data_IF_743409171111
#
_entry.id   IF_743409171111
#
_cell.length_a   1.000
_cell.length_b   1.000
_cell.length_c   1.000
_cell.angle_alpha   90.00
_cell.angle_beta   90.00
_cell.angle_gamma   90.00
#
_symmetry.space_group_name_H-M   'P 1'
#
loop_
_entity.id
_entity.type
_entity.pdbx_description
1 polymer ?
#
# COMPACT_ATOMS: atom_id res chain seq x y z
N UNK A 1 3.47 1.56 8.41
CA UNK A 1 3.29 2.69 7.63
C UNK A 1 3.24 3.54 8.66
N UNK A 2 4.17 4.83 8.18
CA UNK A 2 4.88 6.17 8.66
C UNK A 2 5.02 7.08 7.91
N UNK A 3 4.80 8.10 8.35
CA UNK A 3 5.67 9.58 7.69
C UNK A 3 6.62 10.03 8.91
N UNK A 4 7.59 10.85 8.32
CA UNK A 4 8.58 11.35 9.87
C UNK A 4 9.25 12.23 9.14
N UNK A 5 10.18 12.39 10.13
CA UNK A 5 11.11 13.59 9.61
C UNK A 5 12.51 12.88 9.48
N UNK A 6 13.24 12.97 8.63
CA UNK A 6 15.04 12.55 8.79
C UNK A 6 15.69 13.25 9.55
N UNK A 7 16.10 12.69 10.61
CA UNK A 7 16.82 13.21 11.76
C UNK A 7 18.79 13.00 11.47
N UNK A 8 18.55 11.79 10.86
CA UNK A 8 20.47 11.60 10.71
C UNK A 8 20.44 10.74 9.25
N UNK A 9 21.17 11.19 8.21
CA UNK A 9 21.54 10.24 7.14
C UNK A 9 22.67 9.16 7.54
N UNK A 10 23.07 8.06 6.58
CA UNK A 10 24.35 7.34 6.82
C UNK A 10 25.12 7.90 4.92
N UNK A 11 26.45 7.80 5.49
CA UNK A 11 27.72 8.03 4.42
C UNK A 11 27.03 7.62 3.14
N UNK A 12 26.61 7.17 2.75
CA UNK A 12 25.75 6.68 1.85
C UNK A 12 24.57 7.07 0.73
N UNK A 13 24.05 7.71 2.07
CA UNK A 13 22.44 8.26 1.83
C UNK A 13 22.65 9.72 0.49
N UNK A 14 21.86 9.47 -0.58
CA UNK A 14 22.36 10.69 -1.69
C UNK A 14 21.13 11.79 -1.93
N UNK A 15 19.73 11.14 -1.49
CA UNK A 15 18.61 11.64 -2.58
C UNK A 15 18.28 12.37 -1.00
N UNK A 16 18.69 11.87 0.24
CA UNK A 16 17.89 12.80 1.81
C UNK A 16 18.90 13.90 2.26
N UNK A 17 18.10 14.49 2.81
CA UNK A 17 19.08 15.63 4.19
C UNK A 17 18.46 15.21 5.24
N UNK A 18 19.00 15.56 6.35
CA UNK A 18 18.26 16.11 7.82
C UNK A 18 17.07 17.40 7.83
N UNK A 19 15.92 16.94 8.14
CA UNK A 19 14.54 18.18 8.05
C UNK A 19 13.85 17.55 7.16
N UNK A 20 14.07 16.46 6.04
CA UNK A 20 12.76 16.19 5.11
C UNK A 20 12.15 15.59 5.54
N UNK A 21 10.89 15.64 5.12
CA UNK A 21 9.97 14.96 5.76
C UNK A 21 9.65 13.46 4.43
N UNK A 22 9.69 12.36 5.05
CA UNK A 22 9.73 11.39 4.09
C UNK A 22 8.39 10.61 4.86
N UNK A 23 7.91 9.77 3.97
CA UNK A 23 7.39 8.32 3.72
C UNK A 23 8.16 6.98 4.19
N UNK A 24 7.66 6.12 4.67
CA UNK A 24 8.99 5.27 4.72
C UNK A 24 7.96 4.08 4.20
N UNK A 25 8.69 3.07 3.24
CA UNK A 25 7.98 2.18 2.70
C UNK A 25 7.85 1.13 3.42
N UNK A 26 6.89 0.13 3.69
CA UNK A 26 7.00 -1.16 4.02
C UNK A 26 8.18 -2.20 3.64
N UNK A 27 8.51 -1.81 1.99
CA UNK A 27 9.56 -2.11 1.56
C UNK A 27 10.54 -2.25 2.07
N UNK A 28 11.81 -2.48 2.02
CA UNK A 28 13.15 -2.01 1.68
C UNK A 28 13.86 -2.83 0.75
N UNK A 29 15.02 -1.67 -0.22
CA UNK A 29 15.57 -2.57 -1.06
C UNK A 29 16.65 -1.69 -1.20
N UNK A 30 17.70 -3.32 -1.74
CA UNK A 30 18.93 -2.22 -2.10
C UNK A 30 19.56 -1.73 -3.45
N UNK A 31 18.22 -1.58 -4.26
CA UNK A 31 18.74 -1.17 -5.33
C UNK A 31 19.65 -1.10 -6.97
N UNK A 32 19.87 -2.77 -6.66
CA UNK A 32 21.08 -2.92 -7.39
C UNK A 32 21.12 -4.67 -7.73
N UNK A 33 20.34 -5.39 -6.64
CA UNK A 33 20.26 -6.99 -6.95
C UNK A 33 19.53 -6.80 -8.51
N UNK A 34 19.44 -7.61 -8.76
CA UNK A 34 18.51 -8.12 -10.36
C UNK A 34 17.28 -8.03 -10.03
N UNK A 35 16.73 -8.28 -9.33
CA UNK A 35 14.90 -8.25 -8.61
C UNK A 35 14.50 -6.41 -8.57
N UNK A 36 15.36 -5.43 -7.76
CA UNK A 36 15.16 -4.42 -7.67
C UNK A 36 15.39 -3.90 -9.31
N UNK A 37 16.39 -4.03 -9.81
CA UNK A 37 16.75 -3.93 -11.46
C UNK A 37 15.30 -4.06 -11.91
N UNK A 38 14.84 -5.20 -11.91
CA UNK A 38 13.50 -5.44 -12.85
C UNK A 38 12.49 -5.03 -11.95
N UNK A 39 12.25 -4.12 -10.73
CA UNK A 39 11.17 -3.51 -9.91
C UNK A 39 10.65 -4.18 -8.77
N UNK A 40 11.12 -5.52 -9.05
CA UNK A 40 10.54 -6.38 -8.07
C UNK A 40 11.32 -6.50 -6.61
N UNK A 41 10.74 -4.97 -5.87
CA UNK A 41 11.62 -4.54 -4.66
C UNK A 41 11.42 -5.64 -3.13
N UNK A 42 10.13 -6.26 -3.22
CA UNK A 42 10.11 -7.13 -2.14
C UNK A 42 10.92 -8.88 -2.14
N UNK A 43 11.39 -8.78 -3.67
CA UNK A 43 12.01 -10.01 -3.86
C UNK A 43 13.83 -9.69 -3.39
N UNK A 44 14.15 -8.12 -3.38
CA UNK A 44 15.45 -8.12 -3.05
C UNK A 44 16.47 -9.08 -2.39
N UNK A 45 17.47 -9.27 -2.89
CA UNK A 45 18.35 -10.52 -2.43
C UNK A 45 19.68 -9.71 -1.99
N UNK A 46 19.44 -8.37 -2.11
CA UNK A 46 20.74 -7.76 -1.37
C UNK A 46 21.17 -7.13 0.19
N UNK A 47 19.93 -8.20 0.85
CA UNK A 47 19.71 -7.79 2.04
C UNK A 47 18.38 -6.74 2.28
N UNK A 48 18.05 -6.36 1.53
CA UNK A 48 16.39 -5.59 1.81
C UNK A 48 14.84 -6.65 1.68
N UNK A 49 14.15 -6.35 0.72
CA UNK A 49 13.02 -6.86 0.49
C UNK A 49 12.14 -6.54 2.36
N UNK A 50 11.28 -7.56 2.37
CA UNK A 50 10.07 -7.09 3.40
C UNK A 50 10.78 -7.60 4.78
N UNK A 51 11.49 -6.84 5.43
CA UNK A 51 12.54 -7.29 6.64
C UNK A 51 12.16 -6.27 8.03
N UNK A 52 12.08 -4.77 7.35
CA UNK A 52 11.53 -3.72 8.33
C UNK A 52 10.29 -4.14 8.96
N UNK A 53 10.41 -4.22 10.18
CA UNK A 53 9.22 -4.27 11.31
C UNK A 53 9.32 -5.79 11.22
N UNK A 54 10.08 -6.99 11.03
CA UNK A 54 9.67 -8.38 10.50
C UNK A 54 11.55 -9.19 11.11
N UNK A 55 12.21 -9.14 10.56
CA UNK A 55 13.18 -9.17 10.69
C UNK A 55 14.64 -8.17 11.66
N UNK A 56 14.56 -7.05 11.24
CA UNK A 56 14.74 -6.15 12.30
C UNK A 56 13.88 -4.95 12.61
N UNK A 57 14.29 -4.31 13.39
CA UNK A 57 12.96 -3.33 14.17
C UNK A 57 12.47 -2.34 12.99
N UNK A 58 10.71 -2.31 13.62
CA UNK A 58 10.22 -1.50 12.85
C UNK A 58 9.92 0.08 13.47
N UNK A 59 8.54 0.18 13.10
CA UNK A 59 8.40 1.68 13.12
C UNK A 59 7.55 2.26 14.41
N UNK A 60 7.23 1.66 15.26
CA UNK A 60 6.38 1.42 16.63
C UNK A 60 7.47 2.02 17.84
N UNK A 61 7.99 2.99 17.21
CA UNK A 61 9.12 3.64 17.94
C UNK A 61 8.96 5.08 17.72
N UNK A 62 10.13 6.10 18.67
CA UNK A 62 10.19 7.55 18.50
C UNK A 62 11.39 8.08 17.49
N UNK A 63 11.80 7.12 17.27
CA UNK A 63 13.11 6.94 16.23
C UNK A 63 13.47 5.22 15.65
N UNK A 64 13.25 5.60 14.36
CA UNK A 64 13.81 4.07 13.72
C UNK A 64 14.51 4.13 12.79
N UNK A 65 15.62 3.20 12.53
CA UNK A 65 16.48 3.44 11.08
C UNK A 65 15.96 2.57 10.17
N UNK A 66 15.75 3.47 8.95
CA UNK A 66 15.62 2.73 7.75
C UNK A 66 16.56 2.53 7.01
N UNK A 67 17.04 0.96 6.16
CA UNK A 67 18.09 0.73 5.72
C UNK A 67 17.26 0.78 4.08
N UNK A 68 18.59 1.02 3.07
CA UNK A 68 18.84 1.43 2.27
C UNK A 68 17.86 2.55 1.41
N UNK A 69 18.00 3.92 2.59
CA UNK A 69 16.53 4.84 2.97
C UNK A 69 16.55 5.60 0.96
N UNK A 70 17.96 5.84 0.16
CA UNK A 70 17.79 6.52 -0.88
C UNK A 70 16.24 5.18 -1.98
N UNK A 71 16.42 3.81 -1.79
CA UNK A 71 14.92 3.33 -2.33
C UNK A 71 14.11 2.83 -1.47
N UNK A 72 13.86 3.28 -0.21
CA UNK A 72 12.94 3.22 0.87
C UNK A 72 12.28 4.14 1.58
N UNK A 73 12.10 5.14 1.19
CA UNK A 73 11.40 6.36 1.77
C UNK A 73 11.41 7.36 0.40
N UNK A 74 10.81 7.87 0.82
CA UNK A 74 10.24 8.92 -0.32
C UNK A 74 9.69 10.67 0.42
N UNK A 75 10.08 11.76 -0.27
CA UNK A 75 9.97 12.99 0.02
C UNK A 75 8.23 13.08 -0.10
N UNK A 76 8.24 13.47 0.71
CA UNK A 76 6.76 14.11 0.74
C UNK A 76 6.76 15.44 0.21
N UNK A 77 5.61 15.94 -0.92
CA UNK A 77 5.46 17.26 -1.04
C UNK A 77 5.13 17.95 -0.01
N UNK A 78 5.22 19.57 -0.03
CA UNK A 78 4.92 20.19 1.27
C UNK A 78 3.24 20.45 1.04
N UNK A 79 2.57 20.04 0.03
CA UNK A 79 1.35 20.39 -0.21
C UNK A 79 0.38 19.12 0.18
N UNK A 80 0.85 18.17 0.50
CA UNK A 80 0.00 17.21 1.23
C UNK A 80 0.67 17.07 2.52
N UNK A 81 -0.80 16.43 3.22
CA UNK A 81 -0.37 16.05 4.75
C UNK A 81 -0.52 14.90 4.72
N UNK A 82 0.57 14.74 6.27
CA UNK A 82 0.73 13.28 6.39
C UNK A 82 0.04 12.00 6.31
N UNK A 83 -1.59 12.53 6.86
CA UNK A 83 -2.85 11.44 6.71
C UNK A 83 -2.92 10.79 5.09
N UNK A 84 -2.78 12.42 4.46
CA UNK A 84 -3.12 11.90 3.17
C UNK A 84 -1.78 10.66 2.03
N UNK A 85 -0.93 10.56 2.83
CA UNK A 85 0.27 9.93 2.04
C UNK A 85 0.52 8.48 3.03
N UNK A 86 0.18 8.70 4.09
CA UNK A 86 0.26 7.54 5.00
C UNK A 86 -0.05 6.31 4.22
N UNK A 87 -1.10 6.49 3.94
CA UNK A 87 -1.45 4.68 3.26
C UNK A 87 -0.40 4.05 2.34
N UNK A 88 -0.02 5.09 1.57
CA UNK A 88 0.55 4.74 -0.06
C UNK A 88 1.86 4.28 0.75
N UNK A 89 2.52 4.25 2.09
CA UNK A 89 3.69 3.30 2.51
C UNK A 89 3.40 1.62 2.29
N UNK A 90 1.96 1.40 1.89
CA UNK A 90 1.51 -0.51 1.91
C UNK A 90 -0.07 -0.48 1.76
N UNK A 91 -0.41 0.27 2.17
CA UNK A 91 -2.24 -0.31 2.01
C UNK A 91 -2.85 -0.12 0.90
N UNK A 92 -2.49 1.08 0.05
CA UNK A 92 -2.70 1.28 -1.19
C UNK A 92 -1.86 0.67 -2.20
N UNK A 93 -0.31 0.63 -2.63
CA UNK A 93 0.60 -0.05 -3.42
C UNK A 93 0.09 -1.54 -3.33
N UNK A 94 0.21 -2.16 -2.02
CA UNK A 94 -0.44 -3.39 -1.70
C UNK A 94 -1.52 -4.08 -2.67
N UNK A 95 -2.89 -3.05 -2.36
CA UNK A 95 -4.31 -3.33 -2.98
C UNK A 95 -4.39 -3.30 -4.07
N UNK A 96 -3.25 -2.31 -4.80
CA UNK A 96 -3.23 -2.15 -6.07
C UNK A 96 -2.26 -3.23 -6.91
N UNK A 97 -1.30 -3.67 -6.26
CA UNK A 97 -0.24 -4.78 -7.15
C UNK A 97 -0.76 -6.02 -6.58
N UNK A 98 -1.49 -6.53 -5.70
CA UNK A 98 -2.10 -7.73 -5.26
C UNK A 98 -3.46 -8.16 -5.69
N UNK A 99 -4.07 -6.52 -5.04
CA UNK A 99 -5.38 -7.19 -5.53
C UNK A 99 -5.84 -6.95 -7.28
N UNK A 100 -5.62 -5.55 -7.73
CA UNK A 100 -5.65 -5.43 -9.33
C UNK A 100 -4.79 -5.73 -10.23
N UNK A 101 -3.70 -5.62 -9.88
CA UNK A 101 -2.62 -6.52 -11.05
C UNK A 101 -2.43 -7.73 -11.10
N UNK A 102 -2.01 -8.22 -10.04
CA UNK A 102 -2.13 -9.23 -10.00
C UNK A 102 -3.80 -10.03 -10.18
N UNK A 103 -4.52 -9.57 -10.05
CA UNK A 103 -5.98 -9.85 -10.00
C UNK A 103 -5.96 -9.58 -11.90
N UNK A 104 -5.61 -9.15 -12.53
CA UNK A 104 -5.58 -9.28 -14.05
C UNK A 104 -7.16 -8.41 -14.73
N UNK A 105 -7.18 -6.96 -13.36
CA UNK A 105 -8.94 -6.82 -13.83
C UNK A 105 -8.64 -6.11 -15.27
N UNK A 106 -9.61 -6.26 -15.74
CA UNK A 106 -9.76 -5.91 -17.34
C UNK A 106 -11.19 -5.05 -17.23
N UNK A 107 -10.98 -4.06 -18.28
CA UNK A 107 -11.88 -3.47 -19.04
C UNK A 107 -13.62 -4.28 -19.05
N UNK A 108 -14.98 -3.91 -18.32
CA UNK A 108 -15.67 -4.90 -18.58
C UNK A 108 -16.19 -5.72 -17.65
N UNK A 109 -14.85 -6.20 -16.85
CA UNK A 109 -15.11 -7.65 -15.60
C UNK A 109 -16.00 -6.93 -14.67
N UNK A 110 -16.26 -8.40 -13.88
CA UNK A 110 -16.86 -7.90 -12.63
C UNK A 110 -16.01 -8.23 -11.65
N UNK A 111 -15.82 -7.55 -10.86
CA UNK A 111 -14.80 -7.52 -9.53
C UNK A 111 -15.39 -7.81 -8.06
N UNK A 112 -15.18 -8.89 -8.04
CA UNK A 112 -15.66 -9.38 -6.36
C UNK A 112 -14.53 -8.75 -5.37
N UNK A 113 -14.78 -7.96 -4.03
CA UNK A 113 -13.88 -7.74 -3.13
C UNK A 113 -14.24 -8.69 -1.99
N UNK A 114 -13.66 -9.20 -1.47
CA UNK A 114 -14.33 -10.05 -0.04
C UNK A 114 -13.14 -9.44 1.03
N UNK A 115 -13.97 -8.56 2.21
CA UNK A 115 -13.46 -7.65 2.92
C UNK A 115 -13.65 -6.50 2.26
N UNK A 116 -13.81 -5.40 3.14
CA UNK A 116 -14.34 -4.33 2.59
C UNK A 116 -13.66 -3.43 3.86
N UNK A 117 -12.37 -3.63 4.38
CA UNK A 117 -11.29 -3.18 5.46
C UNK A 117 -10.27 -1.89 4.65
N UNK A 118 -9.19 -1.67 4.76
CA UNK A 118 -8.97 -0.35 4.53
C UNK A 118 -8.31 -1.00 3.00
N UNK A 119 -7.98 -2.54 2.56
CA UNK A 119 -6.92 -3.00 1.59
C UNK A 119 -8.19 -2.91 0.84
N UNK A 120 -9.65 -3.90 1.28
CA UNK A 120 -10.44 -3.77 0.28
C UNK A 120 -11.08 -2.73 -0.75
N UNK A 121 -11.06 -1.47 0.14
CA UNK A 121 -11.56 0.12 0.30
C UNK A 121 -10.66 0.34 -1.44
N UNK A 122 -9.26 -0.04 -0.74
CA UNK A 122 -8.33 0.64 -1.35
C UNK A 122 -7.59 -0.09 -2.89
N UNK A 123 -8.30 -1.72 -2.47
CA UNK A 123 -8.25 -2.34 -3.81
C UNK A 123 -9.82 -1.83 -5.15
N UNK A 124 -10.72 -1.79 -4.35
CA UNK A 124 -12.06 -0.94 -5.23
C UNK A 124 -12.08 0.39 -5.49
N UNK A 125 -11.36 1.36 -4.75
CA UNK A 125 -10.53 2.92 -5.60
C UNK A 125 -9.90 2.49 -6.25
N UNK A 126 -9.14 1.55 -6.46
CA UNK A 126 -7.93 1.27 -7.40
C UNK A 126 -8.19 0.46 -8.70
N UNK A 127 -9.07 -0.60 -8.59
CA UNK A 127 -9.81 -1.21 -9.49
C UNK A 127 -10.48 -0.31 -11.00
N UNK A 128 -10.94 0.84 -9.86
CA UNK A 128 -11.93 1.31 -11.02
C UNK A 128 -10.92 2.45 -11.98
N UNK A 129 -9.44 2.07 -11.72
CA UNK A 129 -8.79 2.76 -13.00
C UNK A 129 -8.73 1.80 -14.40
N UNK A 130 -9.05 0.86 -14.00
CA UNK A 130 -9.25 -0.30 -15.42
C UNK A 130 -10.97 -0.40 -15.85
N UNK A 131 -11.42 0.79 -15.38
CA UNK A 131 -12.72 0.53 -15.82
C UNK A 131 -13.62 -0.96 -15.95
N UNK A 132 -13.44 -1.55 -14.81
CA UNK A 132 -14.44 -2.66 -14.69
C UNK A 132 -16.16 -2.19 -14.78
N UNK A 133 -16.71 -2.78 -15.52
CA UNK A 133 -17.93 -3.19 -15.73
C UNK A 133 -18.96 -3.51 -14.24
N UNK A 134 -18.40 -4.09 -13.47
CA UNK A 134 -18.82 -4.06 -11.90
C UNK A 134 -18.00 -4.46 -11.32
N UNK A 135 -18.53 -4.00 -9.55
CA UNK A 135 -17.61 -3.92 -8.62
C UNK A 135 -18.44 -4.47 -7.21
N UNK A 136 -18.45 -5.55 -6.80
CA UNK A 136 -19.16 -5.96 -6.01
C UNK A 136 -18.00 -5.74 -4.67
N UNK A 137 -18.58 -5.92 -3.51
CA UNK A 137 -18.05 -5.16 -2.28
C UNK A 137 -19.23 -6.66 -1.15
N UNK A 138 -18.05 -7.40 -0.28
CA UNK A 138 -18.46 -8.22 0.39
C UNK A 138 -18.06 -8.05 1.33
N UNK A 139 -18.94 -7.70 2.73
CA UNK A 139 -18.35 -7.68 4.26
C UNK A 139 -19.50 -8.37 5.22
N UNK A 140 -19.18 -8.66 6.57
CA UNK A 140 -20.29 -8.83 7.69
C UNK A 140 -20.54 -8.02 8.08
N UNK A 141 -19.96 -6.68 7.99
CA UNK A 141 -19.91 -5.10 8.72
C UNK A 141 -20.61 -3.93 7.64
N UNK A 142 -21.77 -3.90 7.99
CA UNK A 142 -23.03 -2.34 7.41
C UNK A 142 -22.02 -1.34 6.81
N UNK A 143 -21.53 -0.76 8.36
CA UNK A 143 -20.61 0.32 7.95
C UNK A 143 -19.21 0.32 7.15
N UNK A 144 -18.81 -0.70 6.85
CA UNK A 144 -17.50 -1.10 5.42
C UNK A 144 -17.96 -0.86 4.29
N UNK A 145 -19.25 -1.27 4.20
CA UNK A 145 -20.28 -1.64 3.05
C UNK A 145 -20.74 -0.72 2.32
N UNK A 146 -21.19 0.52 3.75
CA UNK A 146 -21.53 2.09 3.36
C UNK A 146 -20.41 2.38 2.70
N UNK A 147 -19.24 2.65 3.35
CA UNK A 147 -17.84 3.07 3.03
C UNK A 147 -17.49 2.65 1.61
N UNK A 148 -17.54 1.04 1.13
CA UNK A 148 -17.21 0.40 0.03
C UNK A 148 -18.22 1.06 -0.92
N UNK A 149 -19.35 1.27 -1.00
CA UNK A 149 -19.94 2.56 -1.68
C UNK A 149 -19.62 3.91 -2.19
N UNK A 150 -19.08 4.53 -1.03
CA UNK A 150 -17.93 6.01 -1.30
C UNK A 150 -17.08 5.43 -1.91
N UNK A 151 -16.32 4.58 -1.99
CA UNK A 151 -15.23 4.73 -2.61
C UNK A 151 -15.26 4.06 -4.19
N UNK A 152 -16.52 3.38 -4.75
CA UNK A 152 -16.69 3.17 -5.75
C UNK A 152 -17.52 1.58 -5.90
N UNK A 153 -17.80 0.74 -4.74
CA UNK A 153 -18.67 0.00 -5.29
C UNK A 153 -19.31 -0.16 -5.89
N UNK A 154 -20.24 -1.25 -7.05
CA UNK A 154 -21.68 -0.34 -7.06
C UNK A 154 -22.61 -1.53 -6.82
N UNK A 155 -22.07 -2.67 -6.51
CA UNK A 155 -23.32 -3.52 -5.21
C UNK A 155 -22.27 -3.99 -4.17
N UNK A 156 -23.17 -4.06 -3.07
CA UNK A 156 -22.30 -4.59 -1.71
C UNK A 156 -23.57 -5.62 -0.98
N UNK A 157 -22.89 -6.77 -0.52
CA UNK A 157 -23.46 -7.67 0.44
C UNK A 157 -23.09 -8.18 1.87
N UNK A 158 -23.87 -8.38 2.48
CA UNK A 158 -23.86 -8.91 4.14
C UNK A 158 -23.70 -9.64 3.81
N UNK A 159 -23.12 -10.44 3.94
CA UNK A 159 -22.67 -12.24 4.02
C UNK A 159 -23.00 -12.62 5.65
N UNK A 160 -23.40 -11.61 6.28
CA UNK A 160 -23.91 -12.18 7.68
C UNK A 160 -25.49 -12.33 7.76
N UNK A 161 -26.04 -12.05 6.12
CA UNK A 161 -27.54 -11.36 6.51
C UNK A 161 -28.09 -11.88 5.36
N UNK A 162 -27.46 -12.99 3.92
CA UNK A 162 -27.64 -13.14 3.17
C UNK A 162 -26.37 -13.80 2.36
N UNK A 163 -26.54 -14.38 1.36
CA UNK A 163 -25.78 -15.62 1.19
C UNK A 163 -25.68 -15.04 -0.47
N UNK A 164 -23.76 -14.69 -0.45
CA UNK A 164 -23.04 -13.94 -1.40
C UNK A 164 -22.77 -14.92 -2.78
N UNK A 165 -23.25 -16.13 -2.76
CA UNK A 165 -23.02 -17.03 -3.75
C UNK A 165 -24.03 -17.33 -4.68
N UNK A 166 -25.25 -16.98 -3.73
CA UNK A 166 -26.74 -17.46 -4.58
C UNK A 166 -27.29 -16.32 -5.06
#
# INVERSE_FOLDING_TARGET
EAVGTVVEIGDAVTTLEPGDRVLVSCITSCGRCRFCKEGHYGLCTGGGGWIFGHLIDGLQAELARVPFADTSVYKVPDQLSDEQVLFLADILPTSYEVGVLNGDVQPGDTVAVVGAGPIGLAAIMTAKLYTPGRIVAIDLADARLEKALEFGADVIINNGSEDAVE
#
